data_IF_013753133614
#
_entry.id   IF_013753133614
#
_cell.length_a   1.000
_cell.length_b   1.000
_cell.length_c   1.000
_cell.angle_alpha   90.00
_cell.angle_beta   90.00
_cell.angle_gamma   90.00
#
_symmetry.space_group_name_H-M   'P 1'
#
loop_
_entity.id
_entity.type
_entity.pdbx_description
1 polymer ?
#
# COMPACT_ATOMS: atom_id res chain seq x y z
N UNK A 1 -3.65 -2.81 0.46
CA UNK A 1 -4.18 -2.62 -0.85
C UNK A 1 -4.36 -1.53 -1.72
N UNK A 2 -3.33 -0.46 -2.33
CA UNK A 2 -4.32 0.41 -2.71
C UNK A 2 -3.49 1.88 -2.18
N UNK A 3 -3.91 2.86 -2.78
CA UNK A 3 -3.47 4.34 -2.42
C UNK A 3 -3.23 4.53 -0.92
N UNK A 4 -3.39 4.24 -0.35
CA UNK A 4 -3.81 5.16 1.18
C UNK A 4 -3.02 3.27 2.02
N UNK A 5 -2.43 2.64 1.81
CA UNK A 5 -2.22 1.26 2.53
C UNK A 5 -1.16 0.73 1.48
N UNK A 6 -0.78 -0.49 1.00
CA UNK A 6 0.52 -0.51 0.12
C UNK A 6 0.65 -0.30 -0.92
N UNK A 7 0.78 0.75 -1.35
CA UNK A 7 0.90 1.64 -2.97
C UNK A 7 1.05 0.73 -4.08
N UNK A 8 1.67 -0.54 -3.97
CA UNK A 8 2.20 -1.23 -5.34
C UNK A 8 1.10 -2.36 -5.44
N UNK A 9 0.43 -2.46 -4.72
CA UNK A 9 -0.39 -3.66 -4.58
C UNK A 9 -2.41 -3.22 -5.44
N UNK A 10 -2.29 -3.78 -6.09
CA UNK A 10 -4.25 -4.01 -6.16
C UNK A 10 -5.51 -3.72 -5.26
N UNK A 11 -5.82 -2.91 -5.30
CA UNK A 11 -6.65 -2.35 -4.14
C UNK A 11 -7.33 -4.08 -3.07
N UNK A 12 -7.62 -3.81 -2.25
CA UNK A 12 -7.64 -5.11 -1.60
C UNK A 12 -7.26 -6.40 -1.79
N UNK A 13 -6.26 -6.57 -2.25
CA UNK A 13 -5.79 -7.95 -3.16
C UNK A 13 -5.03 -8.58 -2.36
N UNK A 14 -4.53 -7.78 -0.96
CA UNK A 14 -3.44 -8.44 -0.25
C UNK A 14 -3.75 -9.52 0.73
N UNK A 15 -5.18 -9.32 1.16
CA UNK A 15 -5.60 -10.19 2.19
C UNK A 15 -6.29 -11.54 1.52
N UNK A 16 -6.81 -12.49 2.22
CA UNK A 16 -7.40 -13.64 1.89
C UNK A 16 -8.30 -13.45 0.47
N UNK A 17 -7.93 -14.63 -0.16
CA UNK A 17 -8.85 -14.80 -1.35
C UNK A 17 -9.45 -15.88 -1.43
N UNK A 18 -10.93 -15.48 -1.48
CA UNK A 18 -11.28 -17.21 -2.45
C UNK A 18 -11.73 -16.82 -3.89
N UNK A 19 -11.32 -17.98 -4.43
CA UNK A 19 -11.33 -18.20 -5.81
C UNK A 19 -11.03 -16.97 -6.54
N UNK A 20 -9.71 -16.31 -6.03
CA UNK A 20 -9.47 -14.93 -6.62
C UNK A 20 -10.26 -13.37 -6.42
N UNK A 21 -10.78 -13.65 -5.72
CA UNK A 21 -12.10 -12.62 -4.93
C UNK A 21 -11.41 -12.25 -3.48
N UNK A 22 -11.35 -10.84 -3.28
CA UNK A 22 -10.80 -10.67 -1.83
C UNK A 22 -11.88 -10.39 -0.80
N UNK A 23 -11.94 -11.67 0.04
CA UNK A 23 -12.83 -11.73 1.03
C UNK A 23 -12.40 -10.67 2.69
N UNK A 24 -10.65 -10.20 2.64
CA UNK A 24 -10.91 -9.52 3.91
C UNK A 24 -10.49 -10.72 4.78
N UNK A 25 -9.88 -9.98 6.04
CA UNK A 25 -9.20 -11.33 6.67
C UNK A 25 -9.64 -10.30 8.54
N UNK A 26 -9.83 -10.92 9.17
CA UNK A 26 -10.04 -10.94 10.68
C UNK A 26 -8.59 -10.06 11.50
N UNK A 27 -7.37 -10.22 10.92
CA UNK A 27 -6.43 -9.03 11.64
C UNK A 27 -5.73 -9.00 10.39
N UNK A 28 -4.93 -7.35 10.73
CA UNK A 28 -4.16 -6.79 9.56
C UNK A 28 -3.28 -6.29 10.30
N UNK A 29 -2.17 -5.85 10.24
CA UNK A 29 -0.75 -5.18 9.95
C UNK A 29 -0.62 -4.31 9.36
N UNK A 30 -0.20 -3.11 9.40
CA UNK A 30 0.10 -2.04 8.30
C UNK A 30 1.31 -1.17 9.20
N UNK A 31 2.25 -1.21 8.28
CA UNK A 31 3.33 -0.16 8.70
C UNK A 31 3.82 0.77 7.02
N UNK A 32 4.34 1.45 7.73
CA UNK A 32 4.88 3.17 6.57
C UNK A 32 5.85 3.57 6.53
N UNK A 33 6.89 4.09 6.12
CA UNK A 33 7.42 4.87 6.08
C UNK A 33 7.87 6.05 4.78
N UNK A 34 7.67 7.05 5.10
CA UNK A 34 7.72 7.94 4.26
C UNK A 34 8.77 8.99 4.24
N UNK A 35 9.50 9.37 3.52
CA UNK A 35 10.61 10.42 3.58
C UNK A 35 10.13 11.38 2.75
N UNK A 36 9.85 12.60 2.98
CA UNK A 36 9.81 13.84 1.90
C UNK A 36 11.00 15.15 1.75
N UNK A 37 11.07 15.40 0.86
CA UNK A 37 11.98 16.48 0.57
C UNK A 37 10.95 17.72 -0.19
N UNK A 38 10.98 19.11 0.13
CA UNK A 38 10.34 19.91 -0.58
C UNK A 38 11.58 20.44 -1.37
N UNK A 39 10.78 20.59 -3.04
CA UNK A 39 11.51 20.73 -4.27
C UNK A 39 11.09 22.44 -4.27
N UNK A 40 9.63 22.81 -3.97
CA UNK A 40 9.37 23.95 -4.23
C UNK A 40 8.40 24.07 -2.51
N UNK A 41 8.92 25.05 -1.87
CA UNK A 41 8.23 24.85 -0.12
C UNK A 41 7.03 25.08 -0.05
N UNK A 42 6.46 25.44 -1.19
CA UNK A 42 5.06 25.49 -0.72
C UNK A 42 4.03 24.54 -1.52
N UNK A 43 4.49 23.97 -2.24
CA UNK A 43 3.66 23.99 -3.86
C UNK A 43 4.10 22.48 -4.17
N UNK A 44 5.42 22.07 -4.19
CA UNK A 44 5.90 20.42 -4.08
C UNK A 44 6.79 19.85 -3.11
N UNK A 45 6.43 18.81 -2.54
CA UNK A 45 7.33 17.53 -2.31
C UNK A 45 7.47 16.26 -3.05
N UNK A 46 8.74 15.64 -3.25
CA UNK A 46 8.75 14.41 -3.77
C UNK A 46 9.16 13.54 -2.78
N UNK A 47 8.69 12.97 -2.50
CA UNK A 47 8.68 11.75 -1.39
C UNK A 47 9.15 10.35 -1.75
N UNK A 48 9.41 9.39 -1.11
CA UNK A 48 10.06 8.19 -1.28
C UNK A 48 9.47 7.42 -0.17
N UNK A 49 8.99 6.02 -0.40
CA UNK A 49 8.16 5.72 1.11
C UNK A 49 8.69 3.69 0.90
N UNK A 50 7.98 3.25 2.17
CA UNK A 50 8.47 1.61 1.82
C UNK A 50 7.07 1.12 2.76
N UNK A 51 6.13 0.53 2.38
CA UNK A 51 5.17 -0.21 2.71
C UNK A 51 5.13 -1.82 3.26
N UNK A 52 4.52 -2.19 4.26
CA UNK A 52 4.70 -3.44 4.27
C UNK A 52 3.47 -3.73 5.48
N UNK A 53 3.36 -5.19 5.36
CA UNK A 53 1.74 -5.49 6.06
C UNK A 53 0.98 -6.58 5.52
N UNK A 54 0.20 -7.45 6.10
CA UNK A 54 -0.37 -8.21 6.18
C UNK A 54 -1.65 -8.64 6.31
N UNK A 55 -2.71 -9.41 5.98
CA UNK A 55 -4.06 -10.01 6.33
C UNK A 55 -4.40 -11.05 6.62
N UNK A 56 -4.59 -11.68 7.94
CA UNK A 56 -4.39 -13.20 7.87
C UNK A 56 -6.46 -13.25 8.22
N UNK A 57 -6.91 -14.41 7.54
CA UNK A 57 -8.42 -14.59 7.86
C UNK A 57 -8.73 -14.53 9.30
N UNK A 58 -7.86 -15.42 10.52
CA UNK A 58 -8.47 -15.55 11.57
C UNK A 58 -8.03 -14.57 12.70
N UNK A 59 -9.05 -14.60 13.63
CA UNK A 59 -9.22 -13.65 14.58
C UNK A 59 -7.81 -13.69 15.65
N UNK A 60 -6.98 -12.66 15.87
CA UNK A 60 -6.09 -12.62 16.47
C UNK A 60 -4.41 -13.31 16.20
N UNK A 61 -4.79 -13.90 14.77
CA UNK A 61 -3.62 -14.24 13.66
C UNK A 61 -2.65 -13.04 13.33
N UNK A 62 -1.39 -13.04 14.35
CA UNK A 62 -1.14 -11.76 13.23
C UNK A 62 0.63 -12.34 12.52
N UNK A 63 0.68 -13.74 12.81
CA UNK A 63 1.68 -14.54 11.81
C UNK A 63 1.79 -14.37 10.95
N UNK A 64 3.02 -13.32 10.75
CA UNK A 64 3.53 -13.20 9.04
C UNK A 64 3.97 -13.99 8.13
N UNK A 65 3.97 -15.09 8.81
CA UNK A 65 4.77 -16.32 7.86
C UNK A 65 4.20 -16.39 6.59
N UNK A 66 4.49 -16.72 5.50
CA UNK A 66 4.47 -17.26 4.38
C UNK A 66 4.07 -18.42 4.63
N UNK A 67 2.38 -18.60 4.05
CA UNK A 67 2.03 -19.80 4.04
C UNK A 67 1.22 -20.19 2.25
N UNK A 68 1.21 -21.45 1.98
CA UNK A 68 -0.23 -21.61 1.17
C UNK A 68 -1.34 -22.16 2.19
N UNK A 69 -2.51 -21.44 2.05
CA UNK A 69 -3.72 -21.71 2.88
C UNK A 69 -4.65 -22.47 1.63
N UNK A 70 -5.27 -23.64 2.02
CA UNK A 70 -6.15 -23.93 0.57
C UNK A 70 -7.21 -23.32 0.02
N UNK A 71 -8.07 -22.31 1.05
CA UNK A 71 -9.09 -21.40 1.12
C UNK A 71 -8.83 -20.22 0.57
N UNK A 72 -7.45 -19.53 1.03
CA UNK A 72 -7.65 -18.54 0.85
C UNK A 72 -6.39 -18.08 -0.02
N UNK A 73 -5.38 -19.03 -0.30
CA UNK A 73 -4.21 -18.59 -1.47
C UNK A 73 -3.04 -18.49 -0.45
N UNK A 74 -2.21 -17.77 -0.92
CA UNK A 74 -0.68 -17.62 -0.45
C UNK A 74 -1.23 -16.12 0.61
N UNK A 75 -0.68 -16.63 1.52
CA UNK A 75 -1.08 -15.78 3.08
C UNK A 75 0.75 -15.54 3.55
N UNK A 76 0.86 -14.05 3.91
CA UNK A 76 1.99 -13.81 4.46
C UNK A 76 2.48 -12.00 4.15
N UNK A 77 3.73 -11.44 4.96
CA UNK A 77 3.67 -10.55 4.83
C UNK A 77 4.20 -10.23 2.90
N UNK A 78 3.75 -9.10 3.04
CA UNK A 78 4.10 -7.95 1.43
C UNK A 78 4.46 -6.77 1.89
N UNK A 79 5.54 -6.29 0.99
CA UNK A 79 5.87 -4.57 1.27
C UNK A 79 6.90 -4.33 -0.24
N UNK A 80 6.13 -3.17 -0.24
CA UNK A 80 6.36 -2.28 -1.59
C UNK A 80 7.33 -1.27 -1.56
N UNK A 81 8.15 -0.53 -2.72
CA UNK A 81 8.99 0.49 -2.31
C UNK A 81 8.08 1.25 -3.46
N UNK A 82 8.19 2.72 -3.32
CA UNK A 82 7.79 3.55 -4.16
C UNK A 82 8.25 5.18 -4.17
N UNK A 83 7.83 5.84 -5.53
CA UNK A 83 8.06 7.30 -5.21
C UNK A 83 6.83 8.08 -5.87
N UNK A 84 6.84 8.73 -4.79
CA UNK A 84 5.33 9.81 -4.74
C UNK A 84 5.66 11.53 -5.11
N UNK A 85 4.71 12.24 -5.54
CA UNK A 85 4.96 13.50 -5.78
C UNK A 85 3.79 13.87 -4.67
N UNK A 86 4.07 14.79 -4.14
CA UNK A 86 3.24 15.59 -3.04
C UNK A 86 3.22 16.99 -3.95
N UNK A 87 1.58 18.03 -4.40
CA UNK A 87 1.23 18.61 -5.27
C UNK A 87 0.21 19.67 -4.16
N UNK A 88 0.54 20.51 -3.41
CA UNK A 88 -0.43 21.27 -2.82
C UNK A 88 -0.65 23.05 -3.71
N UNK A 89 -1.78 22.71 -4.32
CA UNK A 89 -2.44 24.03 -5.28
C UNK A 89 -3.19 24.81 -4.86
N UNK A 90 -3.36 25.83 -5.05
CA UNK A 90 -3.99 26.63 -4.05
C UNK A 90 -5.02 26.85 -5.29
N UNK A 91 -6.16 26.65 -3.90
CA UNK A 91 -8.16 26.49 -4.06
C UNK A 91 -8.36 24.95 -4.44
N UNK A 92 -7.45 24.08 -4.82
CA UNK A 92 -7.97 22.92 -5.57
C UNK A 92 -7.61 21.52 -4.47
N UNK A 93 -6.61 22.19 -3.36
CA UNK A 93 -6.13 21.27 -2.19
C UNK A 93 -4.91 20.56 -2.77
N UNK A 94 -4.46 19.61 -1.85
CA UNK A 94 -3.61 18.77 -2.20
C UNK A 94 -3.64 17.41 -2.78
N UNK A 95 -2.82 17.05 -3.66
CA UNK A 95 -3.17 16.15 -4.76
C UNK A 95 -2.01 14.99 -4.75
N UNK A 96 -1.71 13.81 -4.45
CA UNK A 96 -0.98 12.92 -4.64
C UNK A 96 -0.76 12.01 -5.15
N UNK A 97 0.52 11.93 -6.16
CA UNK A 97 0.50 10.66 -6.66
C UNK A 97 1.81 9.85 -6.66
N UNK A 98 1.48 8.63 -6.31
CA UNK A 98 2.19 7.66 -6.14
C UNK A 98 2.52 6.59 -7.15
N UNK A 99 4.10 6.16 -7.09
CA UNK A 99 4.38 4.90 -8.04
C UNK A 99 4.82 3.90 -6.83
N UNK A 100 4.26 2.93 -6.95
CA UNK A 100 5.08 1.86 -5.88
C UNK A 100 5.09 0.49 -6.27
N UNK A 101 5.95 -0.33 -6.43
CA UNK A 101 6.51 -1.27 -7.30
C UNK A 101 6.42 -2.35 -5.93
N UNK A 102 5.56 -3.80 -5.86
CA UNK A 102 5.65 -4.62 -5.06
C UNK A 102 7.28 -5.62 -4.66
N UNK A 103 7.83 -5.17 -3.56
CA UNK A 103 9.18 -6.53 -3.86
C UNK A 103 8.97 -7.84 -3.48
N UNK A 104 7.96 -8.25 -2.07
CA UNK A 104 7.67 -9.16 -1.74
C UNK A 104 5.93 -9.72 -1.77
N UNK A 105 6.14 -10.94 -1.56
CA UNK A 105 4.55 -11.28 -1.03
C UNK A 105 3.52 -12.00 -2.34
N UNK A 106 2.62 -11.37 -2.71
CA UNK A 106 1.46 -11.75 -4.03
C UNK A 106 1.83 -10.87 -5.06
N UNK A 107 2.28 -11.70 -5.93
CA UNK A 107 2.26 -10.13 -7.44
C UNK A 107 3.93 -9.85 -7.04
N UNK A 108 4.91 -10.22 -6.44
CA UNK A 108 6.22 -9.96 -6.72
C UNK A 108 6.64 -9.87 -8.30
N UNK A 109 7.41 -9.36 -8.26
CA UNK A 109 7.70 -9.14 -9.65
C UNK A 109 7.32 -8.63 -10.73
N UNK A 110 5.66 -7.92 -10.25
CA UNK A 110 4.68 -7.65 -10.93
C UNK A 110 4.82 -6.25 -11.36
N UNK A 111 4.40 -5.43 -12.35
CA UNK A 111 4.53 -4.30 -12.56
C UNK A 111 4.20 -3.16 -12.15
N UNK A 112 5.00 -2.35 -11.22
CA UNK A 112 4.00 -1.40 -10.13
C UNK A 112 3.34 -0.59 -10.38
N UNK A 113 2.34 0.15 -9.33
CA UNK A 113 1.02 0.29 -9.28
C UNK A 113 1.43 2.09 -9.46
N UNK A 114 0.64 2.63 -10.09
CA UNK A 114 0.54 3.91 -10.11
C UNK A 114 -1.08 4.47 -9.42
N UNK A 115 -0.93 5.72 -8.11
CA UNK A 115 -2.54 5.69 -7.58
C UNK A 115 -2.20 7.52 -7.63
N UNK A 116 -3.55 7.92 -7.50
CA UNK A 116 -3.74 9.07 -7.48
C UNK A 116 -4.85 9.66 -6.39
N UNK A 117 -4.34 10.45 -5.67
CA UNK A 117 -5.67 10.74 -4.71
C UNK A 117 -5.31 12.56 -4.82
N UNK A 118 -6.54 13.02 -4.58
CA UNK A 118 -7.16 14.39 -4.34
C UNK A 118 -8.26 14.61 -3.01
N UNK A 119 -8.12 15.79 -2.33
CA UNK A 119 -8.46 15.94 -1.28
C UNK A 119 -7.83 15.74 0.11
N UNK A 120 -8.25 15.49 1.20
CA UNK A 120 -7.94 15.67 2.83
C UNK A 120 -6.49 15.00 2.81
N UNK A 121 -5.30 15.96 3.11
CA UNK A 121 -4.00 14.84 3.27
C UNK A 121 -4.51 14.38 5.22
N UNK A 122 -4.31 13.41 5.22
CA UNK A 122 -3.86 12.76 6.67
C UNK A 122 -2.92 13.34 6.94
N UNK A 123 -2.57 14.35 7.62
CA UNK A 123 -1.28 14.98 8.14
C UNK A 123 -0.86 13.75 9.03
N UNK A 124 0.47 13.97 9.20
CA UNK A 124 0.86 12.59 9.57
C UNK A 124 1.58 13.75 10.98
#
# INVERSE_FOLDING_TARGET
GGAYDMRGYKYRHLGPLVEGEPVGGQSYVFGSLEYSVPIIEEYLRVAAFYDIGWVNPDAYDFDPTHRKDPMYGKLGWADDVGLGVRLNIPMLGPLRFDYGIPINGRNEGSSGRFNFSVGYTRVF
#
